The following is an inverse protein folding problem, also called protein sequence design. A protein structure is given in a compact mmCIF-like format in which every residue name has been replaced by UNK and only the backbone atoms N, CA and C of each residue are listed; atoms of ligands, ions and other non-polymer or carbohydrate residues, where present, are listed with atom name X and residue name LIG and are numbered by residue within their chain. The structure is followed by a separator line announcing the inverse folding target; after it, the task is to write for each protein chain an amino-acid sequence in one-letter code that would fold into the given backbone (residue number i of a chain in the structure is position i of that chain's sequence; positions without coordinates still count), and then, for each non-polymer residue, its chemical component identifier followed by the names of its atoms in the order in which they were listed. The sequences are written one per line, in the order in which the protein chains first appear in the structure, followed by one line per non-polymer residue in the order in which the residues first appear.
data_IF_013911794005
#
_entry.id   IF_013911794005
#
_cell.length_a   1.000
_cell.length_b   1.000
_cell.length_c   1.000
_cell.angle_alpha   90.00
_cell.angle_beta   90.00
_cell.angle_gamma   90.00
#
_symmetry.space_group_name_H-M   'P 1'
#
loop_
_entity.id
_entity.type
_entity.pdbx_description
1 polymer ?
#
# COMPACT_ATOMS: atom_id res chain seq x y z
N UNK A 1 31.97 9.42 15.30
CA UNK A 1 30.78 9.86 15.78
C UNK A 1 29.43 9.99 14.85
N UNK A 2 28.26 9.02 16.12
CA UNK A 2 27.29 8.65 15.91
C UNK A 2 26.39 9.85 15.20
N UNK A 3 25.72 9.03 13.98
CA UNK A 3 24.66 10.18 13.24
C UNK A 3 23.20 9.70 13.81
N UNK A 4 22.42 9.92 14.64
CA UNK A 4 21.21 9.55 15.14
C UNK A 4 20.81 10.43 14.11
N UNK A 5 19.18 9.96 13.45
CA UNK A 5 18.28 11.06 13.18
C UNK A 5 17.63 12.12 14.28
N UNK A 6 17.89 13.77 13.53
CA UNK A 6 17.90 14.62 14.50
C UNK A 6 16.43 14.55 15.02
N UNK A 7 16.37 14.47 16.74
CA UNK A 7 15.32 14.80 17.33
C UNK A 7 15.53 16.45 16.98
N UNK A 8 13.78 16.51 16.90
CA UNK A 8 12.99 18.28 16.66
C UNK A 8 13.20 18.75 17.89
N UNK A 9 14.15 19.68 18.14
CA UNK A 9 14.44 20.39 19.48
C UNK A 9 13.40 22.00 19.44
N UNK A 10 12.96 22.03 20.25
CA UNK A 10 11.99 22.85 20.52
C UNK A 10 12.62 24.50 20.56
N UNK A 11 11.96 24.99 19.78
CA UNK A 11 12.11 26.86 20.21
C UNK A 11 10.69 27.07 20.10
N UNK A 12 10.06 27.80 20.77
CA UNK A 12 8.82 29.00 20.92
C UNK A 12 9.06 29.65 20.29
N UNK A 13 8.21 29.93 19.05
CA UNK A 13 7.92 30.99 18.24
C UNK A 13 6.41 31.85 17.91
N UNK A 14 6.35 32.64 18.30
CA UNK A 14 4.72 33.33 18.51
C UNK A 14 3.71 33.71 17.09
N UNK A 15 3.90 32.40 16.40
CA UNK A 15 3.45 33.23 15.13
C UNK A 15 2.29 32.42 14.75
N UNK A 16 1.42 31.68 16.02
CA UNK A 16 0.32 31.37 16.09
C UNK A 16 -1.21 32.55 15.98
N UNK A 17 -1.23 32.42 14.77
CA UNK A 17 -2.26 33.46 14.53
C UNK A 17 -3.25 33.42 12.76
N UNK A 18 -2.91 32.76 12.25
CA UNK A 18 -3.42 32.49 10.79
C UNK A 18 -3.48 30.97 10.22
N UNK A 19 -2.93 29.97 10.76
CA UNK A 19 -2.52 28.83 10.21
C UNK A 19 -4.07 27.72 10.46
N UNK A 20 -4.93 28.08 10.81
CA UNK A 20 -6.15 27.37 11.09
C UNK A 20 -7.18 26.55 10.03
N UNK A 21 -6.29 26.75 8.69
CA UNK A 21 -6.91 25.80 7.74
C UNK A 21 -5.82 24.88 6.49
N UNK A 22 -5.15 24.10 7.56
CA UNK A 22 -4.75 23.11 6.76
C UNK A 22 -4.74 21.71 7.42
N UNK A 23 -5.23 20.62 7.40
CA UNK A 23 -5.72 19.44 7.98
C UNK A 23 -3.86 18.56 8.36
N UNK A 24 -3.70 18.67 9.15
CA UNK A 24 -2.34 18.30 9.61
C UNK A 24 -2.30 16.85 10.05
N UNK A 25 -2.04 15.99 8.88
CA UNK A 25 -1.96 14.78 8.64
C UNK A 25 -0.82 13.72 10.20
N UNK A 26 -0.58 14.73 11.26
CA UNK A 26 0.22 14.53 12.47
C UNK A 26 -0.34 13.80 13.62
N UNK A 27 -1.63 12.53 13.50
CA UNK A 27 -1.86 11.54 13.84
C UNK A 27 -1.50 10.37 14.08
N UNK A 28 -0.71 9.75 13.78
CA UNK A 28 -0.12 8.41 13.54
C UNK A 28 0.63 7.87 14.82
N UNK A 29 -0.30 7.61 16.05
CA UNK A 29 0.38 6.48 16.66
C UNK A 29 0.39 5.46 16.39
N UNK A 30 1.51 4.51 16.69
CA UNK A 30 1.18 2.78 16.36
C UNK A 30 -0.11 2.30 16.70
N UNK A 31 0.11 1.32 15.01
CA UNK A 31 -0.09 0.13 14.93
C UNK A 31 0.62 -0.90 15.95
N UNK A 32 0.37 -1.44 16.79
CA UNK A 32 0.54 -2.50 17.69
C UNK A 32 0.46 -4.01 16.86
N UNK A 33 0.27 -4.15 16.05
CA UNK A 33 -0.62 -5.56 15.39
C UNK A 33 0.51 -6.75 15.12
N UNK A 34 -0.24 -7.68 15.69
CA UNK A 34 0.40 -9.22 16.02
C UNK A 34 -0.01 -9.74 14.45
N UNK A 35 1.20 -10.39 13.97
CA UNK A 35 1.03 -11.35 12.96
C UNK A 35 0.62 -12.89 13.20
N UNK A 36 -1.09 -12.55 12.57
CA UNK A 36 -1.54 -13.65 12.74
C UNK A 36 -1.74 -15.20 11.50
N UNK A 37 -1.13 -15.65 11.37
CA UNK A 37 -0.66 -16.83 10.88
C UNK A 37 -1.39 -18.10 11.51
N UNK A 38 -2.40 -18.60 10.41
CA UNK A 38 -3.26 -20.11 11.20
C UNK A 38 -3.60 -20.68 9.80
N UNK A 39 -3.20 -21.95 9.64
CA UNK A 39 -3.59 -22.82 9.01
C UNK A 39 -5.52 -23.44 9.47
N UNK A 40 -6.24 -22.94 8.20
CA UNK A 40 -7.51 -24.06 8.08
C UNK A 40 -7.53 -25.22 8.19
N UNK A 41 -7.92 -26.07 9.19
CA UNK A 41 -8.53 -27.26 9.57
C UNK A 41 -9.04 -27.97 9.10
N UNK A 42 -8.42 -28.50 7.63
CA UNK A 42 -9.25 -29.99 7.14
C UNK A 42 -8.33 -30.51 6.91
N UNK A 43 -8.49 -31.82 6.43
CA UNK A 43 -7.70 -33.33 6.71
C UNK A 43 -6.70 -33.56 5.85
N UNK A 44 -6.04 -34.12 5.96
CA UNK A 44 -4.44 -34.87 5.02
C UNK A 44 -5.10 -34.79 3.60
N UNK A 45 -4.22 -33.93 2.80
CA UNK A 45 -3.67 -34.64 1.57
C UNK A 45 -2.21 -33.60 1.61
N UNK A 46 -1.35 -34.15 1.31
CA UNK A 46 0.02 -33.45 0.71
C UNK A 46 0.18 -33.78 -0.30
N UNK A 47 0.32 -32.02 -0.86
CA UNK A 47 1.11 -31.75 -2.23
C UNK A 47 2.02 -30.32 -2.22
N UNK A 48 3.01 -30.69 -2.99
CA UNK A 48 4.06 -30.46 -2.29
C UNK A 48 4.39 -28.52 -3.35
N UNK A 49 4.46 -28.00 -2.25
CA UNK A 49 5.38 -26.62 -1.89
C UNK A 49 6.17 -26.75 -0.76
N UNK A 50 7.47 -26.54 -0.77
CA UNK A 50 8.50 -26.58 0.48
C UNK A 50 8.26 -25.27 1.02
N UNK A 51 7.18 -24.44 2.00
CA UNK A 51 7.40 -24.11 2.50
C UNK A 51 7.52 -25.02 4.13
N UNK A 52 8.75 -24.79 4.51
CA UNK A 52 9.28 -25.15 6.01
C UNK A 52 8.27 -24.36 7.34
N UNK A 53 7.75 -25.58 7.75
CA UNK A 53 6.40 -25.23 8.72
C UNK A 53 7.77 -25.08 9.99
N UNK A 54 8.41 -23.92 10.05
CA UNK A 54 9.96 -23.56 10.77
C UNK A 54 8.98 -23.48 12.15
N UNK A 55 8.66 -23.64 13.05
CA UNK A 55 7.74 -23.69 14.58
C UNK A 55 9.28 -23.10 15.32
N UNK A 56 10.44 -23.30 14.85
CA UNK A 56 12.12 -22.83 15.41
C UNK A 56 13.13 -22.13 14.99
N UNK A 57 12.52 -21.47 13.82
CA UNK A 57 13.55 -20.02 13.55
C UNK A 57 12.41 -19.36 14.48
N UNK A 58 13.39 -17.99 15.02
CA UNK A 58 13.01 -16.50 15.35
C UNK A 58 12.40 -15.97 13.99
N UNK A 59 11.68 -14.73 14.48
CA UNK A 59 11.12 -13.87 13.44
C UNK A 59 12.15 -13.17 12.60
N UNK A 60 13.23 -13.25 13.30
CA UNK A 60 14.16 -12.22 12.45
C UNK A 60 15.06 -13.50 11.45
N UNK A 61 15.08 -14.51 11.56
CA UNK A 61 15.25 -15.90 10.87
C UNK A 61 14.72 -16.01 9.65
N UNK A 62 13.07 -15.88 10.42
CA UNK A 62 12.39 -15.59 8.82
C UNK A 62 12.51 -14.75 8.13
N UNK A 63 12.72 -13.45 8.81
CA UNK A 63 12.86 -12.34 7.44
C UNK A 63 13.96 -12.42 6.77
N UNK A 64 14.66 -12.69 7.44
CA UNK A 64 16.39 -13.34 6.56
C UNK A 64 16.03 -14.24 5.52
N UNK A 65 15.48 -15.62 5.39
CA UNK A 65 15.39 -16.08 4.77
C UNK A 65 14.09 -15.79 3.82
N UNK A 66 13.38 -15.19 3.98
CA UNK A 66 12.29 -14.45 2.64
C UNK A 66 13.23 -13.30 1.81
N UNK A 67 14.35 -12.90 2.66
CA UNK A 67 15.23 -11.67 1.79
C UNK A 67 16.22 -12.45 1.19
N UNK A 68 15.81 -13.86 1.25
CA UNK A 68 17.20 -14.68 0.13
C UNK A 68 18.94 -14.65 1.37
N UNK A 69 18.62 -13.99 2.81
CA UNK A 69 19.71 -13.88 3.50
C UNK A 69 20.07 -14.39 4.64
N UNK A 70 21.20 -14.83 5.34
CA UNK A 70 21.63 -15.79 6.26
C UNK A 70 21.76 -14.32 7.42
N UNK A 71 21.70 -13.33 7.53
CA UNK A 71 22.13 -12.41 8.64
C UNK A 71 21.62 -10.90 7.69
N UNK A 72 21.88 -9.74 8.50
CA UNK A 72 21.62 -7.99 7.68
C UNK A 72 22.94 -7.95 7.14
N UNK A 73 22.92 -6.85 5.54
CA UNK A 73 23.51 -6.98 4.99
C UNK A 73 24.03 -5.32 5.30
N UNK A 74 25.49 -5.38 5.51
CA UNK A 74 25.74 -3.65 4.96
C UNK A 74 24.74 -3.18 3.57
N UNK A 75 24.93 -1.25 3.51
CA UNK A 75 24.16 -0.53 2.70
C UNK A 75 24.86 -1.44 1.57
N UNK A 76 26.10 -1.05 1.44
CA UNK A 76 26.90 -1.32 -0.01
C UNK A 76 27.03 -2.67 -0.44
N UNK A 77 26.70 -3.35 0.42
CA UNK A 77 26.16 -5.02 -0.22
C UNK A 77 24.89 -4.84 -1.06
N UNK A 78 24.02 -4.20 -0.39
CA UNK A 78 22.44 -3.89 -1.09
C UNK A 78 22.38 -3.27 -2.30
N UNK A 79 23.21 -1.76 -2.27
CA UNK A 79 23.13 -0.83 -2.80
C UNK A 79 24.59 0.19 -3.23
N UNK A 80 24.63 -0.17 -4.49
CA UNK A 80 25.92 0.47 -4.86
C UNK A 80 26.33 2.17 -4.12
N UNK A 81 27.53 2.65 -3.87
CA UNK A 81 27.35 4.00 -3.40
C UNK A 81 27.20 4.70 -4.86
N UNK A 82 27.31 4.63 -5.89
CA UNK A 82 26.78 5.12 -7.02
C UNK A 82 25.68 5.66 -7.02
N UNK A 83 24.84 4.54 -7.26
CA UNK A 83 23.54 4.55 -6.70
C UNK A 83 22.63 4.86 -6.04
N UNK A 84 23.41 4.96 -4.74
CA UNK A 84 23.06 6.02 -3.79
C UNK A 84 23.01 7.47 -3.76
N UNK A 85 24.17 8.01 -4.37
CA UNK A 85 24.10 9.75 -4.71
C UNK A 85 23.17 9.58 -5.72
N UNK A 86 22.42 8.77 -6.49
CA UNK A 86 20.99 9.28 -7.79
C UNK A 86 19.84 8.93 -7.14
N UNK A 87 19.98 8.74 -5.77
CA UNK A 87 18.66 8.35 -5.28
C UNK A 87 17.89 10.05 -4.90
N UNK A 88 16.54 9.68 -5.11
CA UNK A 88 15.91 11.39 -5.01
C UNK A 88 14.50 10.79 -4.05
N UNK A 89 14.33 11.55 -3.27
CA UNK A 89 13.37 11.31 -2.09
C UNK A 89 11.92 11.54 -2.99
N UNK A 90 11.23 10.65 -3.25
CA UNK A 90 9.74 10.71 -4.11
C UNK A 90 8.71 10.73 -2.37
N UNK A 91 8.74 10.21 -1.31
CA UNK A 91 7.77 10.01 -0.61
C UNK A 91 7.99 9.63 0.89
N UNK A 92 7.01 10.04 1.64
CA UNK A 92 7.39 9.36 3.28
C UNK A 92 6.41 8.60 3.61
N UNK A 93 6.72 8.05 4.21
CA UNK A 93 5.02 6.83 4.98
C UNK A 93 5.09 7.20 6.71
N UNK A 94 4.26 6.36 7.73
CA UNK A 94 4.52 6.54 8.94
C UNK A 94 5.51 5.43 9.19
N UNK A 95 5.69 4.50 8.71
CA UNK A 95 7.11 4.08 9.01
C UNK A 95 8.16 3.76 8.26
N UNK A 96 8.03 4.65 7.29
CA UNK A 96 9.52 4.99 6.68
C UNK A 96 9.94 6.10 5.35
N UNK A 97 10.53 5.88 4.39
CA UNK A 97 10.99 6.78 3.50
C UNK A 97 11.07 6.17 2.75
N UNK A 98 10.49 7.11 1.16
CA UNK A 98 10.65 6.55 0.13
C UNK A 98 11.50 6.99 -0.93
N UNK A 99 12.57 6.62 -2.13
CA UNK A 99 13.18 7.41 -2.68
C UNK A 99 13.16 6.29 -4.17
N UNK A 100 13.22 7.20 -4.73
CA UNK A 100 13.86 6.82 -6.62
C UNK A 100 15.07 6.47 -6.81
N UNK A 101 15.64 5.35 -7.26
CA UNK A 101 17.07 4.99 -8.01
C UNK A 101 16.77 4.47 -9.61
N UNK A 102 17.62 3.87 -9.85
CA UNK A 102 17.89 2.98 -11.32
C UNK A 102 18.61 1.95 -10.99
N UNK A 103 17.83 0.67 -11.37
CA UNK A 103 18.39 -0.73 -10.78
C UNK A 103 19.63 -1.03 -12.04
N UNK A 104 20.22 -1.97 -12.02
CA UNK A 104 21.59 -2.43 -12.92
C UNK A 104 21.13 -2.43 -14.60
N UNK A 105 19.57 -2.58 -14.58
CA UNK A 105 19.11 -2.45 -16.02
C UNK A 105 18.56 -0.89 -16.58
N UNK A 106 19.00 -0.15 -15.39
CA UNK A 106 18.80 1.47 -15.86
C UNK A 106 16.91 1.74 -16.12
N UNK A 107 16.28 0.76 -15.22
CA UNK A 107 14.77 1.45 -15.34
C UNK A 107 15.09 2.09 -14.00
N UNK A 108 14.68 2.81 -13.45
CA UNK A 108 13.79 3.35 -12.50
C UNK A 108 12.68 2.63 -11.30
N UNK A 109 13.04 2.45 -10.53
CA UNK A 109 12.92 1.41 -9.72
C UNK A 109 12.37 2.69 -7.84
N UNK A 110 11.69 2.03 -6.97
CA UNK A 110 11.16 3.07 -5.73
C UNK A 110 11.77 2.08 -4.67
N UNK A 111 11.98 2.48 -3.57
CA UNK A 111 12.79 1.91 -2.97
C UNK A 111 12.53 2.53 -1.00
N UNK A 112 11.58 1.72 -0.82
CA UNK A 112 10.97 1.83 0.55
C UNK A 112 12.05 0.79 1.37
N UNK A 113 11.99 2.09 2.77
CA UNK A 113 13.06 1.90 3.73
C UNK A 113 12.29 1.88 5.00
N UNK A 114 12.42 0.68 5.38
CA UNK A 114 11.45 0.77 7.08
C UNK A 114 12.48 0.27 7.91
N UNK A 115 12.83 1.30 9.10
CA UNK A 115 13.37 1.19 9.98
C UNK A 115 12.68 -0.63 11.07
N UNK A 116 13.26 -1.04 12.00
CA UNK A 116 13.22 -1.98 12.35
C UNK A 116 13.68 -2.61 13.93
N UNK A 117 13.33 -3.15 14.73
CA UNK A 117 13.87 -3.58 15.46
C UNK A 117 14.51 -2.41 16.99
N UNK A 118 14.78 -0.87 16.43
CA UNK A 118 14.82 0.37 16.88
C UNK A 118 14.27 0.55 18.13
N UNK A 119 14.91 1.26 19.18
CA UNK A 119 14.11 1.81 20.00
C UNK A 119 14.24 3.28 19.95
N UNK A 120 14.84 3.94 19.06
CA UNK A 120 13.95 5.10 18.98
C UNK A 120 13.13 5.39 18.09
N UNK A 121 12.12 6.33 18.04
CA UNK A 121 11.26 6.41 17.42
C UNK A 121 11.76 7.28 15.76
N UNK A 122 10.84 6.89 14.89
CA UNK A 122 11.14 7.15 13.44
C UNK A 122 9.94 8.00 13.15
N UNK A 123 9.63 8.89 12.63
CA UNK A 123 8.55 10.13 12.27
C UNK A 123 7.48 9.81 13.58
N UNK A 124 7.74 9.65 14.74
CA UNK A 124 6.90 9.84 15.62
C UNK A 124 6.80 8.32 16.39
N UNK A 125 6.81 7.36 15.72
CA UNK A 125 6.26 6.24 15.80
C UNK A 125 7.59 4.75 16.15
N UNK A 126 7.22 4.14 17.51
CA UNK A 126 8.62 3.06 17.64
C UNK A 126 8.48 2.32 16.03
N UNK A 127 9.59 1.17 16.13
CA UNK A 127 9.89 0.72 14.99
C UNK A 127 9.37 -0.49 14.79
N UNK A 128 8.90 -1.13 14.04
CA UNK A 128 8.15 -2.25 13.64
C UNK A 128 9.28 -3.23 14.00
N UNK A 129 8.70 -4.75 14.98
CA UNK A 129 9.81 -5.72 15.27
C UNK A 129 9.83 -6.63 14.17
N UNK A 130 10.27 -7.62 13.63
CA UNK A 130 10.69 -8.20 12.80
C UNK A 130 9.40 -9.33 12.74
N UNK A 131 8.42 -9.92 13.54
CA UNK A 131 7.21 -10.35 13.71
C UNK A 131 6.03 -9.29 12.84
N UNK A 132 6.40 -8.32 13.23
CA UNK A 132 5.54 -7.23 12.62
C UNK A 132 6.03 -6.90 10.78
N UNK A 133 7.57 -6.95 10.49
CA UNK A 133 7.40 -6.33 9.54
C UNK A 133 6.59 -7.76 8.25
N UNK A 134 6.94 -8.80 8.85
CA UNK A 134 7.10 -10.27 8.23
C UNK A 134 5.92 -10.11 7.79
N UNK A 135 4.46 -9.83 7.81
CA UNK A 135 3.29 -9.78 7.07
C UNK A 135 3.01 -9.06 5.69
N UNK A 136 4.27 -7.72 5.60
CA UNK A 136 4.70 -6.94 4.27
C UNK A 136 4.75 -7.49 3.35
N UNK A 137 6.28 -8.32 3.91
CA UNK A 137 7.19 -8.94 2.78
C UNK A 137 6.42 -9.56 2.66
N UNK A 138 5.87 -10.92 3.21
CA UNK A 138 5.20 -11.99 2.70
C UNK A 138 3.87 -11.61 1.70
N UNK A 139 2.97 -10.45 1.88
CA UNK A 139 2.02 -9.72 1.10
C UNK A 139 2.61 -9.02 0.18
N UNK A 140 4.28 -8.65 -0.11
CA UNK A 140 4.03 -7.74 -0.87
C UNK A 140 5.30 -8.86 -2.44
N UNK A 141 5.75 -9.83 -1.75
CA UNK A 141 6.05 -11.11 -2.84
C UNK A 141 4.50 -11.87 -3.44
N UNK A 142 3.67 -11.93 -2.88
CA UNK A 142 2.41 -12.99 -3.47
C UNK A 142 1.92 -11.97 -4.14
N UNK A 143 1.59 -10.83 -4.21
CA UNK A 143 0.50 -9.64 -4.80
C UNK A 143 1.77 -9.72 -6.10
N UNK A 144 3.22 -9.28 -6.23
CA UNK A 144 4.13 -9.16 -7.11
C UNK A 144 3.91 -9.95 -8.14
N UNK A 145 3.80 -11.20 -7.75
CA UNK A 145 3.70 -12.46 -8.40
C UNK A 145 2.73 -12.81 -9.03
N UNK A 146 1.46 -12.20 -8.95
CA UNK A 146 0.22 -12.25 -9.50
C UNK A 146 0.03 -11.54 -10.83
N UNK A 147 1.33 -10.98 -11.75
CA UNK A 147 1.63 -10.84 -12.88
C UNK A 147 1.94 -11.76 -13.94
N UNK A 148 2.45 -12.82 -12.93
CA UNK A 148 2.96 -14.72 -13.30
C UNK A 148 2.00 -15.40 -13.73
N UNK A 149 0.91 -15.39 -12.80
CA UNK A 149 0.06 -16.56 -12.79
C UNK A 149 -1.30 -16.71 -13.79
N UNK A 150 -1.28 -18.01 -14.68
CA UNK A 150 -2.13 -18.67 -15.43
C UNK A 150 -3.50 -18.21 -15.25
N UNK A 151 -4.61 -18.18 -14.45
CA UNK A 151 -5.83 -18.04 -14.31
C UNK A 151 -6.36 -16.83 -13.68
N UNK A 152 -5.46 -15.86 -12.18
CA UNK A 152 -5.86 -14.97 -12.05
C UNK A 152 -4.75 -14.21 -12.31
N UNK A 153 -4.44 -12.78 -12.98
CA UNK A 153 -3.18 -12.15 -13.15
C UNK A 153 -3.87 -10.54 -13.75
N UNK A 154 -2.74 -9.94 -12.84
CA UNK A 154 -2.92 -9.08 -12.68
C UNK A 154 -1.66 -7.90 -12.85
N UNK A 155 -1.45 -6.45 -13.54
CA UNK A 155 -0.25 -5.91 -13.36
C UNK A 155 -0.75 -4.98 -11.97
N UNK A 156 -1.58 -4.99 -11.59
CA UNK A 156 -2.16 -3.52 -10.57
C UNK A 156 -1.67 -3.68 -9.20
N UNK A 157 -0.79 -4.68 -8.59
CA UNK A 157 0.17 -4.25 -7.32
C UNK A 157 1.48 -4.17 -7.99
N UNK A 158 2.22 -3.13 -7.08
CA UNK A 158 3.36 -2.57 -7.58
C UNK A 158 4.42 -4.35 -7.37
N UNK A 159 5.17 -4.34 -8.54
CA UNK A 159 6.29 -5.44 -8.39
C UNK A 159 7.45 -4.95 -7.60
N UNK A 160 7.10 -6.27 -6.24
CA UNK A 160 8.70 -6.40 -5.64
C UNK A 160 9.61 -6.72 -7.04
N UNK A 161 10.85 -5.88 -6.67
CA UNK A 161 12.02 -6.26 -7.32
C UNK A 161 13.13 -7.09 -6.82
N UNK A 162 13.42 -6.59 -5.53
CA UNK A 162 14.84 -6.95 -4.54
C UNK A 162 13.84 -6.70 -3.20
N UNK A 163 14.23 -7.53 -2.06
CA UNK A 163 14.16 -7.29 -0.85
C UNK A 163 15.42 -7.47 -0.13
N UNK A 164 16.08 -6.72 1.18
CA UNK A 164 16.85 -7.01 1.40
C UNK A 164 16.46 -6.18 3.32
N UNK A 165 17.37 -6.84 4.15
CA UNK A 165 17.19 -6.74 5.31
C UNK A 165 18.77 -6.03 6.11
N UNK A 166 18.97 -4.72 5.94
CA UNK A 166 20.18 -3.80 5.89
C UNK A 166 20.27 -3.52 7.54
N UNK A 167 21.71 -3.58 7.52
CA UNK A 167 22.38 -2.76 8.85
C UNK A 167 23.42 -2.08 8.46
N UNK A 168 22.81 -0.77 8.98
CA UNK A 168 23.95 0.23 9.13
C UNK A 168 23.02 1.89 9.69
N UNK A 169 24.19 2.63 9.53
CA UNK A 169 23.31 4.03 9.83
C UNK A 169 22.74 4.54 8.12
N UNK A 170 21.90 5.68 8.25
CA UNK A 170 21.16 6.02 6.89
C UNK A 170 22.67 6.98 6.09
N UNK A 171 22.43 6.19 4.65
CA UNK A 171 23.75 6.74 3.99
C UNK A 171 23.59 8.55 3.72
N UNK A 172 24.35 9.47 3.90
CA UNK A 172 24.75 10.76 3.58
C UNK A 172 23.78 10.97 2.59
N UNK A 173 23.93 10.47 1.22
CA UNK A 173 23.05 10.42 0.41
C UNK A 173 21.79 10.64 0.28
N UNK A 174 21.17 9.85 0.95
CA UNK A 174 19.58 9.89 0.94
C UNK A 174 19.62 10.58 2.05
N UNK A 175 20.06 11.45 2.91
CA UNK A 175 20.04 12.33 3.74
C UNK A 175 19.94 13.83 2.79
N UNK A 176 20.92 13.59 2.34
CA UNK A 176 20.85 14.92 1.13
C UNK A 176 19.45 14.79 0.29
N UNK A 177 18.98 13.83 -0.28
CA UNK A 177 17.90 13.85 -0.89
C UNK A 177 16.90 13.99 -0.27
N UNK A 178 16.33 13.51 1.22
CA UNK A 178 15.84 13.68 1.97
C UNK A 178 15.50 15.36 2.41
N UNK A 179 16.51 16.35 2.67
CA UNK A 179 16.58 17.85 2.59
C UNK A 179 16.10 18.58 1.36
N UNK A 180 16.45 17.84 0.55
CA UNK A 180 16.52 18.61 -0.92
C UNK A 180 14.60 18.44 -1.26
N UNK A 181 13.55 17.34 -1.31
CA UNK A 181 12.71 16.76 -1.17
C UNK A 181 11.97 17.40 -0.26
N UNK A 182 12.19 17.93 1.23
CA UNK A 182 11.86 18.76 2.30
C UNK A 182 11.34 20.11 1.63
N UNK A 183 12.09 20.93 1.34
CA UNK A 183 12.60 22.54 0.47
C UNK A 183 11.52 22.61 -0.69
N UNK A 184 11.15 21.41 -1.27
CA UNK A 184 10.92 21.34 -2.65
C UNK A 184 8.66 21.60 -2.84
N UNK A 185 8.49 20.77 -1.91
CA UNK A 185 6.96 20.20 -2.32
C UNK A 185 5.65 21.15 -2.49
N UNK A 186 5.49 21.07 -3.54
CA UNK A 186 4.11 21.77 -4.16
C UNK A 186 3.30 20.85 -4.98
N UNK A 187 2.13 21.10 -4.80
CA UNK A 187 1.13 19.64 -5.20
C UNK A 187 1.00 19.31 -7.00
N UNK A 188 1.04 18.20 -7.22
CA UNK A 188 0.66 17.92 -8.92
C UNK A 188 -1.13 17.46 -8.59
N UNK A 189 -1.64 17.88 -9.52
CA UNK A 189 -3.19 17.54 -10.08
C UNK A 189 -3.09 16.83 -11.40
N UNK A 190 -4.11 16.05 -11.58
CA UNK A 190 -4.39 15.76 -13.39
C UNK A 190 -5.58 16.29 -13.60
N UNK A 191 -5.59 15.24 -15.34
CA UNK A 191 -6.60 15.69 -15.80
C UNK A 191 -8.20 14.67 -15.36
N UNK A 192 -9.32 15.29 -15.86
CA UNK A 192 -10.99 14.92 -15.41
C UNK A 192 -11.34 13.43 -15.39
N UNK A 193 -10.79 13.00 -16.75
CA UNK A 193 -10.98 11.63 -17.45
C UNK A 193 -10.01 10.98 -16.88
N UNK A 194 -9.20 11.02 -16.25
CA UNK A 194 -8.23 9.77 -15.45
C UNK A 194 -8.89 9.46 -14.02
N UNK A 195 -9.96 10.02 -13.21
CA UNK A 195 -10.29 9.55 -12.21
C UNK A 195 -10.97 7.54 -12.96
N UNK A 196 -12.27 8.03 -13.42
CA UNK A 196 -12.69 6.90 -13.63
C UNK A 196 -11.28 5.48 -14.00
N UNK A 197 -10.81 5.75 -14.80
CA UNK A 197 -9.52 4.89 -15.16
C UNK A 197 -8.92 4.26 -14.06
N UNK A 198 -8.64 5.61 -13.44
CA UNK A 198 -7.82 4.93 -11.86
C UNK A 198 -8.63 4.20 -11.23
N UNK A 199 -9.91 4.40 -10.61
CA UNK A 199 -10.99 3.60 -9.98
C UNK A 199 -10.76 2.51 -10.70
N UNK A 200 -11.15 2.09 -11.87
CA UNK A 200 -11.31 1.29 -12.66
C UNK A 200 -10.21 -0.22 -12.78
N UNK A 201 -8.87 0.91 -12.82
CA UNK A 201 -7.76 -0.27 -12.37
C UNK A 201 -7.61 -0.34 -11.29
N UNK A 202 -7.88 0.07 -10.14
CA UNK A 202 -8.06 -0.29 -8.61
C UNK A 202 -8.80 -1.09 -8.31
N UNK A 203 -10.47 -1.37 -8.91
CA UNK A 203 -10.88 -2.15 -8.94
C UNK A 203 -10.70 -3.67 -9.32
N UNK A 204 -10.18 -3.67 -10.66
CA UNK A 204 -9.63 -4.36 -11.17
C UNK A 204 -8.84 -5.25 -10.68
N UNK A 205 -7.58 -4.78 -9.91
CA UNK A 205 -6.72 -5.26 -8.79
C UNK A 205 -7.03 -6.02 -7.78
N UNK A 206 -8.00 -5.28 -6.90
CA UNK A 206 -8.41 -5.86 -5.82
C UNK A 206 -9.37 -6.82 -6.35
N UNK A 207 -10.31 -7.05 -7.62
CA UNK A 207 -10.96 -8.11 -8.29
C UNK A 207 -9.87 -9.34 -8.19
N UNK A 208 -8.90 -9.31 -8.72
CA UNK A 208 -7.95 -10.26 -9.55
C UNK A 208 -7.93 -11.32 -7.90
N UNK A 209 -6.83 -9.92 -6.82
CA UNK A 209 -6.79 -10.86 -5.84
C UNK A 209 -7.80 -11.11 -4.92
N UNK A 210 -8.71 -10.95 -4.99
CA UNK A 210 -9.98 -11.43 -4.46
C UNK A 210 -10.35 -13.05 -4.75
N UNK A 211 -10.11 -13.06 -6.29
CA UNK A 211 -10.58 -14.31 -6.48
C UNK A 211 -9.39 -15.16 -6.07
N UNK A 212 -7.83 -14.84 -6.26
CA UNK A 212 -6.89 -15.80 -6.47
C UNK A 212 -6.36 -16.27 -4.89
N UNK A 213 -6.88 -14.99 -3.97
CA UNK A 213 -5.87 -15.30 -2.89
C UNK A 213 -6.80 -14.42 -1.52
N UNK A 214 -8.08 -14.52 -1.63
CA UNK A 214 -9.09 -13.80 -0.57
C UNK A 214 -8.60 -12.38 -0.21
N UNK A 215 -7.86 -11.52 -0.64
CA UNK A 215 -7.27 -10.24 -0.54
C UNK A 215 -8.39 -9.47 -0.05
N UNK A 216 -7.94 -8.74 0.61
CA UNK A 216 -8.80 -7.40 1.46
C UNK A 216 -7.31 -6.18 1.94
N UNK A 217 -7.33 -5.27 1.58
CA UNK A 217 -6.19 -4.11 1.65
C UNK A 217 -6.19 -3.59 2.73
N UNK A 218 -7.75 -3.42 3.29
CA UNK A 218 -7.82 -2.87 4.40
C UNK A 218 -6.73 -1.53 5.03
N UNK A 219 -5.83 -0.96 4.21
CA UNK A 219 -5.63 0.74 4.11
C UNK A 219 -5.40 1.14 2.72
N UNK A 220 -6.65 1.04 2.24
CA UNK A 220 -6.50 1.40 0.69
C UNK A 220 -6.83 3.29 0.60
N UNK A 221 -6.02 3.98 1.31
CA UNK A 221 -6.12 5.41 1.35
C UNK A 221 -5.41 5.45 0.28
N UNK A 222 -5.79 7.26 -0.05
CA UNK A 222 -5.18 8.17 -1.44
C UNK A 222 -3.68 7.72 -1.37
N UNK A 223 -3.14 7.77 -0.55
CA UNK A 223 -1.72 7.84 -0.62
C UNK A 223 -1.30 6.44 -1.27
N UNK A 224 -1.81 5.38 -1.31
CA UNK A 224 -1.19 4.31 -1.57
C UNK A 224 -2.34 3.96 -2.34
N UNK A 225 -2.51 4.48 -3.53
CA UNK A 225 -2.62 4.33 -5.00
C UNK A 225 -1.61 5.55 -5.96
N UNK A 226 -0.76 4.63 -6.24
CA UNK A 226 0.51 5.35 -7.25
C UNK A 226 -0.43 5.89 -8.43
N UNK A 227 -0.33 6.75 -9.25
CA UNK A 227 -0.54 7.12 -10.57
C UNK A 227 0.78 7.45 -10.89
N UNK A 228 0.84 7.07 -12.32
CA UNK A 228 2.21 7.09 -13.43
C UNK A 228 1.44 7.51 -14.40
N UNK A 229 2.38 8.82 -15.68
CA UNK A 229 1.86 8.61 -16.92
C UNK A 229 2.14 7.21 -18.09
N UNK A 230 1.53 6.93 -19.23
CA UNK A 230 1.94 5.90 -19.59
C UNK A 230 1.22 6.42 -21.14
N UNK A 231 2.02 5.28 -22.23
CA UNK A 231 1.52 5.55 -23.28
C UNK A 231 0.55 4.49 -23.91
N UNK A 232 0.48 3.36 -23.57
CA UNK A 232 -0.15 2.71 -23.74
C UNK A 232 -1.51 2.99 -23.43
N UNK A 233 -2.34 2.44 -24.57
CA UNK A 233 -4.30 2.88 -24.07
C UNK A 233 -4.77 1.93 -23.87
N UNK A 234 -4.49 0.96 -23.68
CA UNK A 234 -5.66 -0.16 -22.74
C UNK A 234 -4.67 -0.93 -21.66
N UNK A 235 -5.00 -1.37 -20.61
CA UNK A 235 -4.27 -2.27 -19.90
C UNK A 235 -5.00 -3.54 -20.14
N UNK A 236 -4.62 -5.08 -19.73
CA UNK A 236 -5.66 -6.11 -19.48
C UNK A 236 -5.16 -6.45 -18.04
N UNK A 237 -5.98 -7.49 -17.55
CA UNK A 237 -5.94 -8.52 -16.39
C UNK A 237 -6.98 -9.59 -16.67
N UNK A 238 -6.55 -10.71 -16.23
CA UNK A 238 -7.07 -12.12 -16.38
C UNK A 238 -8.21 -12.46 -14.87
N UNK A 239 -9.40 -12.68 -14.75
CA UNK A 239 -9.95 -13.29 -13.80
C UNK A 239 -10.92 -14.52 -14.36
N UNK A 240 -10.50 -15.79 -13.70
CA UNK A 240 -10.91 -16.87 -13.86
C UNK A 240 -10.53 -17.56 -15.37
N UNK A 241 -9.15 -16.99 -16.02
CA UNK A 241 -8.88 -17.49 -17.22
C UNK A 241 -9.71 -16.68 -18.08
N UNK A 242 -10.37 -15.71 -17.81
CA UNK A 242 -11.13 -14.77 -19.40
C UNK A 242 -10.14 -13.83 -18.70
N UNK A 243 -9.90 -12.98 -20.81
CA UNK A 243 -9.49 -11.44 -20.72
C UNK A 243 -10.00 -10.61 -20.66
N UNK A 244 -9.72 -9.74 -19.83
CA UNK A 244 -10.46 -8.42 -19.69
C UNK A 244 -9.36 -7.27 -20.06
N UNK A 245 -10.31 -6.52 -20.73
CA UNK A 245 -9.55 -5.18 -20.74
C UNK A 245 -10.03 -3.89 -20.72
N UNK A 246 -8.96 -2.83 -19.98
CA UNK A 246 -9.90 -1.44 -19.62
C UNK A 246 -9.19 -0.19 -20.50
N UNK A 247 -9.29 0.92 -20.34
CA UNK A 247 -8.62 2.02 -20.72
C UNK A 247 -7.77 2.34 -19.50
N UNK A 248 -6.34 2.76 -20.12
CA UNK A 248 -5.76 3.57 -19.29
C UNK A 248 -5.94 5.12 -19.00
N UNK A 249 -6.22 5.43 -19.63
CA UNK A 249 -6.96 6.78 -20.11
C UNK A 249 -5.70 7.78 -20.15
N UNK A 250 -3.95 7.00 -20.35
CA UNK A 250 -3.02 7.23 -20.01
C UNK A 250 -2.11 7.88 -18.70
N UNK A 251 -2.78 6.60 -17.99
CA UNK A 251 -2.17 6.17 -16.51
C UNK A 251 -2.35 5.04 -16.41
N UNK A 252 -0.99 4.89 -15.26
CA UNK A 252 -1.17 2.96 -14.70
C UNK A 252 -1.26 3.71 -13.50
N UNK A 253 -2.19 2.74 -12.98
CA UNK A 253 -2.16 2.55 -11.49
C UNK A 253 -1.54 1.23 -10.59
N UNK A 254 -0.85 1.97 -9.59
CA UNK A 254 -0.54 0.39 -8.95
C UNK A 254 -0.76 0.72 -7.30
N UNK A 255 -1.04 -0.46 -6.75
CA UNK A 255 -1.55 -0.30 -5.38
C UNK A 255 -0.63 -0.70 -4.78
N UNK A 256 -0.20 0.17 -2.95
CA UNK A 256 1.05 0.09 -2.71
C UNK A 256 0.36 0.12 -1.15
N UNK A 257 1.90 -0.07 -0.06
CA UNK A 257 1.23 -0.29 1.35
C UNK A 257 0.35 -1.43 1.51
N UNK A 258 0.81 -2.48 2.20
CA UNK A 258 0.13 -4.26 2.57
C UNK A 258 0.07 -4.13 4.02
N UNK A 259 0.42 -2.72 5.22
CA UNK A 259 0.89 -2.91 6.39
C UNK A 259 -0.65 -3.79 7.42
N UNK A 260 -1.31 -3.35 6.66
CA UNK A 260 -2.75 -4.06 7.39
C UNK A 260 -3.27 -4.68 6.34
N UNK A 261 -3.27 -5.12 5.31
CA UNK A 261 -3.79 -6.42 4.87
C UNK A 261 -3.80 -7.55 5.07
N UNK A 262 -4.92 -8.60 4.17
CA UNK A 262 -5.47 -9.43 4.91
C UNK A 262 -5.41 -10.42 3.92
N UNK A 263 -4.64 -11.86 3.41
CA UNK A 263 -5.07 -13.14 2.47
C UNK A 263 -4.98 -14.63 2.81
N UNK A 264 -4.71 -15.23 1.72
CA UNK A 264 -5.31 -16.59 2.09
C UNK A 264 -3.90 -17.43 0.82
N UNK A 265 -3.20 -17.92 1.33
CA UNK A 265 -1.92 -18.61 0.38
C UNK A 265 -2.14 -20.41 1.01
N UNK A 266 -2.49 -21.45 0.26
CA UNK A 266 -2.58 -22.87 0.11
C UNK A 266 -3.01 -22.64 1.87
N UNK A 267 -4.33 -22.39 1.89
CA UNK A 267 -4.99 -22.32 3.07
C UNK A 267 -4.52 -21.89 3.99
N UNK A 268 -3.18 -21.53 4.37
CA UNK A 268 -2.84 -20.25 5.01
C UNK A 268 -3.27 -18.38 5.16
N UNK A 269 -3.90 -18.47 6.46
CA UNK A 269 -4.22 -17.56 6.40
C UNK A 269 -3.10 -16.21 7.18
N UNK A 270 -3.02 -15.32 6.53
CA UNK A 270 -2.02 -14.17 6.46
C UNK A 270 -2.98 -12.77 6.66
N UNK A 271 -2.56 -12.14 8.11
CA UNK A 271 -3.45 -10.98 8.28
C UNK A 271 -2.17 -10.43 9.43
N UNK A 272 -2.69 -8.48 9.46
CA UNK A 272 -2.64 -8.09 10.55
C UNK A 272 -3.41 -8.01 10.88
N UNK A 273 -3.55 -8.19 12.93
CA UNK A 273 -4.33 -8.22 13.92
C UNK A 273 -4.74 -7.16 14.21
N UNK A 274 -5.31 -6.23 14.04
CA UNK A 274 -5.61 -4.63 14.88
C UNK A 274 -6.64 -4.75 15.81
N UNK A 275 -7.09 -6.04 16.18
CA UNK A 275 -8.11 -6.01 17.20
C UNK A 275 -8.16 -5.36 18.62
N UNK A 276 -6.90 -5.11 19.21
CA UNK A 276 -6.44 -3.95 20.11
C UNK A 276 -5.65 -2.70 20.40
N UNK A 277 -6.18 -1.95 18.67
CA UNK A 277 -5.29 -0.97 18.60
C UNK A 277 -6.50 0.31 18.58
N UNK A 278 -6.95 0.91 19.87
CA UNK A 278 -7.83 1.50 20.02
C UNK A 278 -7.49 2.74 19.01
N UNK A 279 -6.26 3.35 19.05
CA UNK A 279 -5.63 4.44 18.66
C UNK A 279 -6.29 4.91 17.11
N UNK A 280 -6.17 3.58 16.72
CA UNK A 280 -6.50 3.46 15.06
C UNK A 280 -8.06 3.95 14.57
N UNK A 281 -8.63 3.58 15.34
CA UNK A 281 -10.65 3.76 15.53
C UNK A 281 -10.51 4.74 16.12
N UNK A 282 -9.37 6.04 16.91
CA UNK A 282 -10.32 7.15 17.57
C UNK A 282 -9.88 8.15 16.42
N UNK A 283 -9.03 7.74 15.38
CA UNK A 283 -9.14 8.69 14.69
C UNK A 283 -10.40 9.84 13.83
N UNK A 284 -9.74 10.55 13.62
CA UNK A 284 -10.96 11.93 13.13
C UNK A 284 -10.33 13.08 11.82
N UNK A 285 -11.40 13.47 11.25
CA UNK A 285 -10.74 15.01 10.34
C UNK A 285 -11.25 14.14 9.17
N UNK A 286 -11.07 13.35 8.65
CA UNK A 286 -10.78 12.35 7.32
C UNK A 286 -11.97 10.90 7.54
N UNK A 287 -12.75 10.91 6.01
CA UNK A 287 -13.62 9.83 6.25
C UNK A 287 -12.81 8.58 5.72
N UNK A 288 -11.25 8.57 5.83
CA UNK A 288 -10.67 7.16 6.23
C UNK A 288 -10.31 6.50 7.46
N UNK A 289 -10.94 7.43 8.47
CA UNK A 289 -10.86 6.93 9.67
C UNK A 289 -12.18 6.49 9.64
N UNK A 290 -13.21 7.17 9.48
CA UNK A 290 -14.48 6.43 9.27
C UNK A 290 -14.70 4.52 8.63
N UNK A 291 -13.72 4.46 7.75
CA UNK A 291 -13.66 3.26 6.87
C UNK A 291 -13.03 2.31 8.06
N UNK A 292 -12.16 2.25 8.82
CA UNK A 292 -11.39 1.81 10.54
C UNK A 292 -12.48 1.38 10.87
N UNK A 293 -13.40 2.01 11.30
CA UNK A 293 -14.93 2.14 12.54
C UNK A 293 -15.43 1.03 11.77
N UNK A 294 -16.08 1.20 10.20
CA UNK A 294 -16.83 0.29 9.29
C UNK A 294 -16.16 -0.87 9.24
N UNK A 295 -14.87 -1.15 8.93
CA UNK A 295 -14.53 -2.40 8.74
C UNK A 295 -14.08 -3.29 10.36
N UNK A 296 -14.50 -2.62 11.13
CA UNK A 296 -14.56 -3.24 12.64
C UNK A 296 -15.72 -3.48 13.05
N UNK A 297 -16.59 -2.91 12.07
CA UNK A 297 -17.75 -3.31 12.47
C UNK A 297 -18.31 -4.51 11.61
N UNK A 298 -18.11 -4.46 10.69
CA UNK A 298 -18.29 -5.48 9.75
C UNK A 298 -17.48 -6.59 10.08
N UNK A 299 -16.30 -6.80 10.81
CA UNK A 299 -15.70 -7.89 10.57
C UNK A 299 -15.92 -8.10 12.36
N UNK A 300 -16.85 -7.49 12.87
CA UNK A 300 -17.03 -7.71 14.52
C UNK A 300 -15.87 -7.57 15.34
N UNK A 301 -14.76 -6.89 14.75
CA UNK A 301 -13.22 -6.61 15.30
C UNK A 301 -12.31 -8.23 15.32
N UNK A 302 -12.77 -8.98 14.42
CA UNK A 302 -12.15 -10.29 13.85
C UNK A 302 -11.20 -9.95 12.74
N UNK A 303 -10.19 -9.66 12.78
CA UNK A 303 -9.36 -9.23 11.52
C UNK A 303 -8.65 -10.39 10.80
N UNK A 304 -8.83 -11.74 11.34
CA UNK A 304 -8.46 -12.79 10.64
C UNK A 304 -9.50 -13.48 9.16
N UNK A 305 -11.34 -12.84 9.33
CA UNK A 305 -12.06 -13.00 8.70
C UNK A 305 -11.98 -12.79 7.68
N UNK A 306 -12.47 -13.50 6.24
CA UNK A 306 -12.36 -13.21 4.93
C UNK A 306 -13.48 -12.02 5.11
N UNK A 307 -13.40 -10.77 4.74
CA UNK A 307 -14.99 -9.93 4.39
C UNK A 307 -14.31 -8.77 3.34
N UNK A 308 -14.79 -9.47 1.81
CA UNK A 308 -14.13 -8.77 0.48
C UNK A 308 -15.04 -7.31 0.90
N UNK A 309 -16.01 -7.22 1.51
CA UNK A 309 -16.69 -6.02 1.52
C UNK A 309 -15.89 -4.69 1.74
N UNK A 310 -14.86 -5.56 2.90
CA UNK A 310 -13.87 -4.01 3.66
C UNK A 310 -13.45 -3.08 2.19
N UNK A 311 -13.11 -3.98 0.92
CA UNK A 311 -12.48 -3.64 -0.11
C UNK A 311 -13.24 -2.43 -1.11
N UNK A 312 -14.98 -2.93 -0.77
CA UNK A 312 -15.87 -2.28 -1.25
C UNK A 312 -15.89 -0.81 -0.38
N UNK A 313 -15.47 -0.63 0.39
CA UNK A 313 -15.46 0.57 1.76
C UNK A 313 -14.43 1.67 1.21
N UNK A 314 -13.11 0.82 1.31
CA UNK A 314 -12.07 1.35 0.40
C UNK A 314 -12.60 2.09 -0.90
N UNK A 315 -12.83 1.30 -1.63
CA UNK A 315 -13.50 1.83 -2.72
C UNK A 315 -14.25 3.37 -2.94
N UNK A 316 -15.02 3.15 -2.32
CA UNK A 316 -15.93 4.15 -2.12
C UNK A 316 -15.47 5.41 -1.28
N UNK A 317 -14.04 5.14 -0.40
CA UNK A 317 -13.64 6.04 0.13
C UNK A 317 -12.71 6.84 -0.94
N UNK A 318 -12.10 6.06 -2.01
CA UNK A 318 -11.59 6.56 -2.84
C UNK A 318 -11.87 7.60 -3.98
N UNK A 319 -13.01 6.83 -4.30
CA UNK A 319 -14.64 7.69 -4.86
C UNK A 319 -14.67 8.84 -4.50
N UNK A 320 -15.17 9.11 -3.24
CA UNK A 320 -15.10 10.09 -3.12
C UNK A 320 -13.96 11.40 -2.74
N UNK A 321 -12.86 10.67 -2.45
CA UNK A 321 -11.20 11.55 -2.82
C UNK A 321 -11.53 12.29 -4.38
N UNK A 322 -12.00 11.15 -5.10
CA UNK A 322 -11.60 11.48 -6.49
C UNK A 322 -12.74 12.38 -6.87
N UNK A 323 -13.90 12.59 -6.83
CA UNK A 323 -15.15 13.62 -6.73
C UNK A 323 -15.14 14.58 -5.99
N UNK A 324 -13.97 14.95 -5.34
CA UNK A 324 -13.65 16.19 -3.95
C UNK A 324 -12.27 17.01 -4.94
N UNK A 325 -11.52 16.11 -5.62
CA UNK A 325 -10.43 16.78 -6.15
C UNK A 325 -10.62 18.15 -7.39
N UNK A 326 -9.84 18.67 -7.73
CA UNK A 326 -9.56 19.76 -8.34
C UNK A 326 -9.15 19.22 -9.76
N UNK A 327 -9.62 19.23 -11.11
CA UNK A 327 -9.14 18.47 -12.19
C UNK A 327 -9.03 19.57 -13.29
N UNK A 328 -7.77 19.70 -13.95
CA UNK A 328 -7.99 20.88 -15.25
C UNK A 328 -8.57 20.98 -16.05
N UNK A 329 -9.28 22.00 -16.55
CA UNK A 329 -10.02 21.66 -17.71
C UNK A 329 -11.70 21.20 -17.29
N UNK A 330 -12.14 20.96 -15.97
CA UNK A 330 -13.29 20.91 -15.94
C UNK A 330 -14.69 21.48 -15.99
N UNK A 331 -14.45 22.50 -17.02
CA UNK A 331 -15.74 23.15 -17.92
C UNK A 331 -16.20 22.54 -18.80
N UNK A 332 -16.00 21.11 -19.14
CA UNK A 332 -16.50 20.38 -20.48
C UNK A 332 -17.50 19.67 -20.57
N UNK A 333 -18.54 18.78 -21.55
CA UNK A 333 -19.18 18.23 -20.87
C UNK A 333 -18.80 16.62 -20.56
N UNK A 334 -17.74 15.97 -21.07
CA UNK A 334 -17.09 15.32 -20.74
C UNK A 334 -16.89 14.98 -19.26
N UNK A 335 -16.38 16.04 -18.53
CA UNK A 335 -16.12 16.34 -17.61
C UNK A 335 -17.04 16.35 -16.15
N UNK A 336 -18.39 16.40 -16.79
CA UNK A 336 -19.89 16.48 -16.67
C UNK A 336 -20.21 14.99 -16.08
N UNK A 337 -19.96 14.18 -17.41
CA UNK A 337 -20.68 13.06 -18.16
C UNK A 337 -19.75 12.32 -16.49
N UNK A 338 -18.37 12.36 -16.31
CA UNK A 338 -17.31 11.37 -15.74
C UNK A 338 -17.93 12.03 -14.18
N UNK A 339 -18.31 13.09 -13.63
CA UNK A 339 -18.70 13.36 -12.68
C UNK A 339 -20.30 12.70 -12.45
N UNK A 340 -20.66 12.77 -13.30
CA UNK A 340 -21.90 12.06 -12.89
C UNK A 340 -21.86 10.23 -12.69
N UNK A 341 -21.18 9.75 -13.55
CA UNK A 341 -20.56 8.28 -13.47
C UNK A 341 -19.81 8.27 -12.38
N UNK A 342 -18.92 8.61 -11.65
CA UNK A 342 -18.56 9.10 -10.38
C UNK A 342 -19.41 9.23 -9.35
N UNK A 343 -20.33 9.99 -9.10
CA UNK A 343 -21.29 10.09 -8.06
C UNK A 343 -21.96 9.37 -8.56
N UNK A 344 -22.78 8.19 -9.40
CA UNK A 344 -23.29 7.14 -9.57
C UNK A 344 -22.83 6.24 -8.98
N UNK A 345 -21.14 5.83 -9.01
CA UNK A 345 -20.47 4.60 -8.41
C UNK A 345 -20.66 5.13 -6.81
N UNK A 346 -20.55 6.26 -6.33
CA UNK A 346 -20.58 6.52 -4.72
C UNK A 346 -21.94 6.38 -4.58
N UNK A 347 -22.67 6.44 -4.70
CA UNK A 347 -23.85 5.83 -4.20
C UNK A 347 -24.90 4.79 -4.27
N UNK A 348 -23.91 4.21 -5.10
CA UNK A 348 -24.17 2.50 -5.15
C UNK A 348 -23.43 1.38 -5.02
N UNK A 349 -22.21 1.78 -4.80
CA UNK A 349 -21.10 0.91 -4.58
C UNK A 349 -21.19 0.37 -3.40
N UNK A 350 -21.23 0.76 -2.23
CA UNK A 350 -21.81 0.24 -0.47
C UNK A 350 -22.77 -0.98 -0.92
N UNK A 351 -23.48 -1.41 -1.98
CA UNK A 351 -24.60 -2.15 -2.23
C UNK A 351 -23.63 -3.30 -2.82
N UNK A 352 -22.81 -3.61 -3.49
CA UNK A 352 -22.49 -4.54 -3.51
C UNK A 352 -21.26 -5.25 -2.70
N UNK A 353 -21.24 -6.50 -2.65
CA UNK A 353 -20.57 -7.79 -1.38
C UNK A 353 -18.46 -7.31 -1.96
N UNK A 354 -18.50 -7.40 -3.04
CA UNK A 354 -16.81 -7.45 -3.70
C UNK A 354 -16.55 -6.42 -4.38
N UNK A 355 -15.07 -6.15 -4.69
CA UNK A 355 -14.29 -5.76 -5.60
C UNK A 355 -15.03 -6.37 -6.85
N UNK A 356 -14.77 -7.82 -6.82
CA UNK A 356 -15.20 -8.47 -8.10
C UNK A 356 -16.82 -8.20 -8.42
N UNK A 357 -17.32 -8.20 -7.90
CA UNK A 357 -19.09 -8.33 -8.01
C UNK A 357 -19.32 -6.72 -8.78
N UNK A 358 -18.41 -6.05 -8.16
CA UNK A 358 -18.72 -4.51 -8.55
C UNK A 358 -18.05 -4.22 -10.42
N UNK A 359 -16.88 -5.25 -10.66
CA UNK A 359 -16.44 -5.38 -11.56
C UNK A 359 -17.70 -6.06 -12.63
N UNK A 360 -18.23 -7.08 -12.57
CA UNK A 360 -19.31 -7.82 -13.12
C UNK A 360 -20.30 -7.05 -13.59
N UNK A 361 -20.92 -6.03 -12.38
CA UNK A 361 -22.16 -5.59 -12.24
C UNK A 361 -22.46 -4.58 -12.34
N UNK A 362 -21.32 -3.33 -12.20
CA UNK A 362 -21.27 -1.80 -11.99
C UNK A 362 -21.81 -1.64 -13.61
N UNK A 363 -22.48 -0.76 -13.63
CA UNK A 363 -22.66 0.30 -15.01
C UNK A 363 -21.66 1.03 -14.89
N UNK A 364 -20.84 1.41 -14.36
CA UNK A 364 -19.52 2.24 -14.78
C UNK A 364 -18.63 1.33 -15.91
N UNK A 365 -18.55 0.37 -15.40
CA UNK A 365 -17.16 -0.52 -15.74
C UNK A 365 -17.85 -1.72 -17.05
N UNK A 366 -19.29 -1.64 -17.28
CA UNK A 366 -19.30 -2.41 -18.59
C UNK A 366 -19.51 -1.50 -19.72
#
# INVERSE_FOLDING_TARGET
MNFSTPVKASRLNLSSLLADFTPNTKTWSRIKAALSVHRKGLGNDVHSGVWISNADLSDAEKVYAECGQQRPLPWEECILPQRMKQCLKIGEGTFGEVFSTNNESGDTVALKIIPVEGSEKVNGEDQKTFGEILHEIIISKELSSLKEKQHNQTHGFIGLKDLHCVQGCYPADFLKAWDTFDQQKGSENDRPAVAKSILHQVTAALAVAEQELHFEHRDLHWGNVLVKTTKQKTGSFLINGTTHSLETRGVLVRIIDYSLSRLEIDDLMVSCDISNDEELFMGQGDYQFEIYRLMRQENGNNWAAYHPHTNILWLHYLCSKLLSMKYRGSGGRTAKDMREELTGFYDNVLQYSSATEVLQSCPMFQ
#
